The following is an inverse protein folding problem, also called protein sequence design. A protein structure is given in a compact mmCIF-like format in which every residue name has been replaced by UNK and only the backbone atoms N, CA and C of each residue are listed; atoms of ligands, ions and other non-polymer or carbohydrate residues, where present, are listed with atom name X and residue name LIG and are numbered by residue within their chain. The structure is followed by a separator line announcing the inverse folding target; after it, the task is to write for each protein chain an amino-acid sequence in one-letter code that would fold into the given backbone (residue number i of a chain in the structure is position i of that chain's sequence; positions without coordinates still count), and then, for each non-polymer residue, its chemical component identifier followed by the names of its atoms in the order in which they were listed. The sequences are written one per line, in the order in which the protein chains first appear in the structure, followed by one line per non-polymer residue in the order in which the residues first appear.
data_IF_359377788298
#
_entry.id   IF_359377788298
#
_cell.length_a   1.000
_cell.length_b   1.000
_cell.length_c   1.000
_cell.angle_alpha   90.00
_cell.angle_beta   90.00
_cell.angle_gamma   90.00
#
_symmetry.space_group_name_H-M   'P 1'
#
loop_
_entity.id
_entity.type
_entity.pdbx_description
1 polymer ?
#
# COMPACT_ATOMS: atom_id res chain seq x y z
N UNK A 1 -11.69 -19.49 8.08
CA UNK A 1 -11.73 -18.42 8.47
C UNK A 1 -11.19 -17.09 8.08
N UNK A 2 -9.92 -17.12 7.80
CA UNK A 2 -9.18 -16.48 7.05
C UNK A 2 -9.71 -16.11 5.51
N UNK A 3 -9.80 -17.45 4.65
CA UNK A 3 -10.43 -16.63 2.68
C UNK A 3 -11.68 -16.49 3.02
N UNK A 4 -12.61 -16.33 3.72
CA UNK A 4 -13.86 -16.14 3.81
C UNK A 4 -13.84 -14.40 3.73
N UNK A 5 -12.78 -13.98 4.81
CA UNK A 5 -12.39 -12.27 5.15
C UNK A 5 -12.17 -11.85 4.27
N UNK A 6 -10.71 -12.54 3.14
CA UNK A 6 -10.61 -12.12 2.45
C UNK A 6 -10.98 -11.92 0.79
N UNK A 7 -12.21 -13.25 0.88
CA UNK A 7 -13.25 -13.00 0.04
C UNK A 7 -14.25 -11.91 0.24
N UNK A 8 -14.55 -11.71 1.26
CA UNK A 8 -15.90 -10.46 1.50
C UNK A 8 -14.52 -9.10 1.39
N UNK A 9 -13.57 -9.20 1.59
CA UNK A 9 -13.06 -8.09 1.26
C UNK A 9 -12.85 -7.51 0.28
N UNK A 10 -12.31 -8.30 -0.75
CA UNK A 10 -12.13 -8.09 -2.22
C UNK A 10 -13.44 -8.01 -3.19
N UNK A 11 -14.66 -8.15 -2.30
CA UNK A 11 -16.05 -7.98 -2.87
C UNK A 11 -15.90 -6.44 -2.38
N UNK A 12 -15.53 -5.88 -1.28
CA UNK A 12 -16.41 -4.82 -0.93
C UNK A 12 -15.09 -3.49 -1.98
N UNK A 13 -13.84 -4.38 -2.07
CA UNK A 13 -12.62 -3.51 -2.58
C UNK A 13 -13.50 -2.81 -3.89
N UNK A 14 -14.12 -4.20 -4.66
CA UNK A 14 -14.54 -3.70 -6.20
C UNK A 14 -15.87 -2.99 -6.07
N UNK A 15 -16.48 -2.91 -4.94
CA UNK A 15 -17.68 -2.06 -4.91
C UNK A 15 -17.51 -1.31 -4.39
N UNK A 16 -16.50 -0.57 -4.09
CA UNK A 16 -16.13 0.57 -3.71
C UNK A 16 -15.70 1.62 -5.59
N UNK A 17 -14.90 0.55 -6.35
CA UNK A 17 -14.39 0.92 -7.35
C UNK A 17 -15.81 1.20 -8.30
N UNK A 18 -16.78 0.18 -8.23
CA UNK A 18 -17.96 0.26 -9.24
C UNK A 18 -18.98 1.48 -8.77
N UNK A 19 -18.62 2.32 -7.56
CA UNK A 19 -20.09 3.51 -6.97
C UNK A 19 -19.66 4.77 -7.87
N UNK A 20 -18.42 4.51 -8.16
CA UNK A 20 -18.12 6.21 -9.38
C UNK A 20 -17.45 7.40 -8.54
N UNK A 21 -18.54 7.32 -7.13
CA UNK A 21 -17.85 8.17 -6.49
C UNK A 21 -16.41 8.63 -6.81
N UNK A 22 -16.25 10.37 -6.97
CA UNK A 22 -14.73 10.30 -7.60
C UNK A 22 -13.66 10.52 -6.75
N UNK A 23 -12.28 11.34 -6.62
CA UNK A 23 -11.47 11.08 -6.13
C UNK A 23 -11.81 11.33 -4.53
N UNK A 24 -12.87 10.62 -3.97
CA UNK A 24 -13.36 10.88 -2.62
C UNK A 24 -13.24 9.47 -2.04
N UNK A 25 -12.28 8.81 -1.46
CA UNK A 25 -10.94 9.41 -0.74
C UNK A 25 -10.47 8.45 -0.77
N UNK A 26 -8.85 8.44 -1.66
CA UNK A 26 -8.01 7.78 -1.79
C UNK A 26 -7.49 7.99 0.00
N UNK A 27 -7.75 6.58 1.02
CA UNK A 27 -7.10 6.71 2.11
C UNK A 27 -6.23 5.63 2.31
N UNK A 28 -5.43 5.91 3.21
CA UNK A 28 -4.28 5.46 3.79
C UNK A 28 -4.71 3.78 4.32
N UNK A 29 -6.42 3.46 4.45
CA UNK A 29 -6.49 2.46 4.71
C UNK A 29 -6.21 1.42 3.34
N UNK A 30 -6.70 2.06 2.43
CA UNK A 30 -7.07 1.51 1.38
C UNK A 30 -5.31 0.87 0.65
N UNK A 31 -4.46 1.81 1.03
CA UNK A 31 -2.96 0.81 0.72
C UNK A 31 -2.80 -0.15 1.60
N UNK A 32 -3.10 -0.08 3.18
CA UNK A 32 -2.35 -1.00 4.21
C UNK A 32 -3.25 -2.17 3.72
N UNK A 33 -4.84 -2.12 3.16
CA UNK A 33 -5.83 -3.11 2.69
C UNK A 33 -5.01 -3.80 1.51
N UNK A 34 -4.26 -2.97 0.41
CA UNK A 34 -3.77 -3.89 -0.44
C UNK A 34 -3.08 -4.52 -0.53
N UNK A 35 -2.02 -4.01 0.84
CA UNK A 35 -0.57 -4.83 1.36
C UNK A 35 -0.74 -6.27 2.13
N UNK A 36 -2.09 -5.62 2.89
CA UNK A 36 -2.28 -7.04 3.78
C UNK A 36 -2.87 -8.00 2.40
N UNK A 37 -3.52 -7.58 1.59
CA UNK A 37 -3.91 -8.69 0.80
C UNK A 37 -3.25 -9.16 -0.19
N UNK A 38 -2.11 -8.50 -1.10
CA UNK A 38 -1.26 -8.89 -1.77
C UNK A 38 0.12 -9.82 -0.55
N UNK A 39 0.16 -9.58 0.74
CA UNK A 39 0.92 -10.53 1.53
C UNK A 39 0.08 -11.97 1.65
N UNK A 40 -1.03 -12.04 1.95
CA UNK A 40 -2.40 -13.11 2.11
C UNK A 40 -2.40 -13.50 0.63
N UNK A 41 -2.18 -13.39 -0.42
CA UNK A 41 -2.15 -13.71 -1.93
C UNK A 41 -0.64 -14.22 -1.95
N UNK A 42 -0.05 -14.20 -1.49
CA UNK A 42 1.36 -14.44 -1.48
C UNK A 42 1.61 -15.57 -0.86
N UNK A 43 1.33 -15.93 0.57
CA UNK A 43 1.26 -16.58 1.46
C UNK A 43 0.24 -18.00 0.99
N UNK A 44 -0.51 -17.90 -0.11
CA UNK A 44 -1.32 -18.91 -0.56
C UNK A 44 -0.79 -19.05 -2.41
N UNK A 45 0.71 -18.90 -2.49
CA UNK A 45 1.01 -19.14 -3.78
C UNK A 45 0.26 -18.64 -4.74
N UNK A 46 -0.30 -17.53 -4.97
CA UNK A 46 -1.39 -16.50 -5.73
C UNK A 46 -0.29 -15.73 -6.70
N UNK A 47 1.07 -16.11 -6.67
CA UNK A 47 1.53 -14.93 -6.76
C UNK A 47 1.17 -13.86 -8.05
N UNK A 48 0.32 -14.22 -9.15
CA UNK A 48 -0.05 -13.11 -10.34
C UNK A 48 -1.11 -12.34 -9.32
N UNK A 49 -1.82 -12.77 -8.63
CA UNK A 49 -2.85 -12.03 -8.13
C UNK A 49 -2.01 -10.89 -6.45
N UNK A 50 -0.82 -11.63 -6.39
CA UNK A 50 -0.18 -11.13 -4.98
C UNK A 50 0.04 -9.63 -5.54
N UNK A 51 1.15 -10.11 -6.70
CA UNK A 51 2.00 -9.00 -7.51
C UNK A 51 1.01 -8.07 -8.17
N UNK A 52 -0.40 -8.22 -8.74
CA UNK A 52 -1.12 -7.49 -9.17
C UNK A 52 -2.10 -6.32 -7.82
N UNK A 53 -2.66 -7.08 -6.48
CA UNK A 53 -2.48 -6.27 -5.61
C UNK A 53 -1.42 -5.63 -4.89
N UNK A 54 -0.21 -6.14 -5.22
CA UNK A 54 1.22 -4.72 -4.37
C UNK A 54 1.48 -3.92 -5.99
N UNK A 55 1.28 -4.32 -6.99
CA UNK A 55 0.88 -2.96 -7.83
C UNK A 55 0.05 -1.53 -7.09
N UNK A 56 -0.60 -2.32 -7.17
CA UNK A 56 -2.10 -1.14 -7.06
C UNK A 56 -1.98 -0.84 -5.30
N UNK A 57 -1.39 -1.55 -4.32
CA UNK A 57 -0.90 -0.75 -3.27
C UNK A 57 -0.34 0.35 -3.65
N UNK A 58 0.91 -0.14 -4.34
CA UNK A 58 1.74 0.95 -4.49
C UNK A 58 1.38 2.08 -5.30
N UNK A 59 0.96 2.14 -5.79
CA UNK A 59 0.40 3.13 -7.08
C UNK A 59 -1.12 3.95 -5.98
N UNK A 60 -1.46 3.19 -4.80
CA UNK A 60 -2.67 4.48 -4.10
C UNK A 60 -1.41 4.69 -3.25
N UNK A 61 -0.55 4.31 -2.55
CA UNK A 61 0.45 5.12 -1.72
C UNK A 61 1.06 6.16 -2.79
N UNK A 62 1.53 6.53 -3.93
CA UNK A 62 2.06 7.35 -4.70
C UNK A 62 1.30 8.61 -4.81
N UNK A 63 -0.25 7.82 -5.17
CA UNK A 63 -1.07 9.11 -4.99
C UNK A 63 -1.05 9.87 -3.50
N UNK A 64 -1.38 8.88 -2.64
CA UNK A 64 -1.06 9.43 -0.95
C UNK A 64 0.09 10.16 -1.17
N UNK A 65 1.21 10.40 -1.81
CA UNK A 65 2.33 10.95 -1.89
C UNK A 65 3.36 10.41 -0.60
N UNK A 66 3.53 9.01 0.18
CA UNK A 66 3.81 8.51 1.05
C UNK A 66 5.18 8.28 0.28
N UNK A 67 6.12 8.56 -0.52
CA UNK A 67 7.26 8.31 -0.96
C UNK A 67 7.56 9.68 -0.34
N UNK A 68 7.00 10.78 -0.04
CA UNK A 68 7.96 12.29 -0.14
C UNK A 68 7.95 12.06 1.56
N UNK A 69 7.32 11.66 2.31
CA UNK A 69 6.88 12.03 3.84
C UNK A 69 8.26 12.82 4.65
N UNK A 70 9.49 12.10 4.24
CA UNK A 70 10.80 11.94 5.01
C UNK A 70 11.46 13.00 4.13
N UNK A 71 11.58 13.34 2.79
CA UNK A 71 11.82 14.55 2.06
C UNK A 71 11.44 16.15 2.73
N UNK A 72 10.64 16.65 3.63
CA UNK A 72 9.82 17.96 3.98
C UNK A 72 10.38 18.49 5.56
N UNK A 73 11.24 17.33 6.00
CA UNK A 73 11.48 17.63 7.36
C UNK A 73 12.77 18.06 7.85
N UNK A 74 13.10 19.52 7.28
CA UNK A 74 13.73 20.07 7.93
C UNK A 74 13.09 20.98 8.76
N UNK A 75 11.70 21.19 8.79
CA UNK A 75 10.80 22.46 9.55
C UNK A 75 9.67 21.88 10.21
N UNK A 76 9.70 20.55 10.13
CA UNK A 76 8.71 20.02 11.03
C UNK A 76 8.92 19.46 12.69
N UNK A 77 9.85 20.12 13.02
CA UNK A 77 10.51 19.77 14.65
C UNK A 77 8.97 19.88 15.52
N UNK A 78 8.33 18.99 16.02
CA UNK A 78 7.40 18.24 17.01
C UNK A 78 6.17 18.59 16.35
N UNK A 79 5.87 17.98 15.48
CA UNK A 79 4.63 17.12 15.64
C UNK A 79 3.77 16.60 16.60
N UNK A 80 2.95 17.06 16.82
CA UNK A 80 2.09 16.73 18.33
C UNK A 80 1.76 14.90 18.94
N UNK A 81 1.79 14.55 19.49
CA UNK A 81 1.83 12.96 19.50
C UNK A 81 0.90 12.25 19.04
N UNK A 82 -0.71 12.79 18.89
CA UNK A 82 -1.48 12.44 17.76
C UNK A 82 -0.90 12.22 16.01
N UNK A 83 -0.47 13.18 15.87
CA UNK A 83 0.69 13.53 14.41
C UNK A 83 1.87 12.65 14.43
N UNK A 84 2.02 12.57 15.14
CA UNK A 84 3.05 11.49 15.07
C UNK A 84 3.19 10.07 15.30
N UNK A 85 2.05 9.63 15.50
CA UNK A 85 0.91 8.34 15.61
C UNK A 85 1.11 7.69 13.93
N UNK A 86 0.08 9.19 13.21
CA UNK A 86 -0.44 8.61 12.32
C UNK A 86 1.13 8.84 10.67
N UNK A 87 1.93 10.25 11.02
CA UNK A 87 2.73 9.90 10.61
C UNK A 87 4.15 9.07 10.53
N UNK A 88 3.69 8.26 11.60
CA UNK A 88 4.97 6.87 11.69
C UNK A 88 4.33 5.85 10.89
N UNK A 89 2.81 5.83 10.94
CA UNK A 89 1.96 5.12 10.40
C UNK A 89 1.83 5.26 8.53
N UNK A 90 1.54 5.79 8.21
CA UNK A 90 1.95 6.40 7.09
C UNK A 90 3.30 5.55 6.47
N UNK A 91 4.59 6.42 7.59
CA UNK A 91 6.32 5.69 6.90
C UNK A 91 6.26 4.43 6.90
N UNK A 92 5.36 3.59 7.99
CA UNK A 92 5.33 2.32 7.49
C UNK A 92 4.64 1.45 6.87
N UNK A 93 3.77 1.88 6.39
CA UNK A 93 3.20 1.37 5.37
C UNK A 93 3.58 1.55 3.98
N UNK A 94 4.30 2.98 4.00
CA UNK A 94 5.63 3.13 2.40
C UNK A 94 6.46 1.98 2.52
N UNK A 95 7.05 2.09 3.68
CA UNK A 95 8.41 1.17 3.91
C UNK A 95 7.68 -0.70 3.67
N UNK A 96 6.23 -1.22 4.22
CA UNK A 96 6.25 -2.30 3.97
C UNK A 96 6.06 -2.69 2.27
N UNK A 97 5.62 -1.90 1.78
CA UNK A 97 5.30 -1.64 0.17
C UNK A 97 6.70 -1.55 -0.80
N UNK A 98 7.81 -0.45 -0.17
CA UNK A 98 9.46 -0.25 -0.51
C UNK A 98 9.80 -1.86 -0.62
N UNK A 99 9.61 -2.81 0.35
CA UNK A 99 10.48 -4.17 1.02
C UNK A 99 9.46 -5.26 0.04
N UNK A 100 8.23 -4.75 0.07
CA UNK A 100 7.59 -6.27 -0.52
C UNK A 100 8.07 -5.84 -2.32
N UNK A 101 8.04 -4.88 -3.03
CA UNK A 101 8.45 -4.07 -4.37
C UNK A 101 9.85 -5.36 -4.48
N UNK A 102 10.42 -4.79 -3.88
CA UNK A 102 12.22 -5.70 -3.74
C UNK A 102 12.12 -6.98 -3.90
N UNK A 103 11.27 -7.60 -2.76
CA UNK A 103 11.24 -9.26 -2.49
C UNK A 103 10.59 -9.48 -4.18
N UNK A 104 9.24 -9.00 -4.86
CA UNK A 104 8.50 -9.61 -5.73
C UNK A 104 9.86 -9.76 -7.11
N UNK A 105 10.42 -8.14 -7.06
CA UNK A 105 11.37 -8.07 -8.59
C UNK A 105 12.47 -9.12 -8.02
N UNK A 106 13.25 -9.01 -6.60
CA UNK A 106 14.35 -10.22 -6.65
C UNK A 106 13.87 -11.65 -6.82
N UNK A 107 12.73 -12.18 -6.73
CA UNK A 107 11.90 -13.66 -7.09
C UNK A 107 11.10 -13.68 -8.20
N UNK A 108 10.84 -13.03 -8.98
CA UNK A 108 10.49 -12.76 -10.21
C UNK A 108 11.36 -12.64 -11.09
N UNK A 109 12.00 -11.68 -10.98
CA UNK A 109 12.64 -10.55 -12.21
C UNK A 109 12.06 -9.42 -12.64
N UNK A 110 10.83 -9.22 -12.52
CA UNK A 110 9.86 -8.23 -12.67
C UNK A 110 10.51 -6.78 -12.85
N UNK A 111 10.37 -5.63 -13.36
CA UNK A 111 11.16 -4.25 -12.99
C UNK A 111 9.96 -4.30 -11.63
N UNK A 112 11.22 -3.51 -11.27
CA UNK A 112 10.47 -2.28 -9.89
C UNK A 112 9.76 -1.31 -9.74
N UNK A 113 8.48 -1.15 -8.98
CA UNK A 113 7.27 -0.43 -9.44
C UNK A 113 7.68 1.05 -8.41
N UNK A 114 8.65 1.73 -7.73
CA UNK A 114 9.01 2.17 -6.88
C UNK A 114 10.75 2.33 -7.69
N UNK A 115 10.56 4.27 -8.07
CA UNK A 115 12.12 4.07 -8.01
C UNK A 115 12.56 4.79 -6.80
N UNK A 116 13.88 4.11 -6.51
CA UNK A 116 14.90 4.58 -5.80
C UNK A 116 15.03 6.47 -5.95
N UNK A 117 15.22 7.09 -6.57
CA UNK A 117 15.62 8.38 -7.15
C UNK A 117 14.39 9.67 -6.68
N UNK A 118 13.10 8.84 -6.78
CA UNK A 118 11.92 9.73 -5.90
C UNK A 118 11.48 9.74 -4.74
#
# INVERSE_FOLDING_TARGET
MARTLYQCAKVQARSTESKGEGQDSITLSHVQYWALVANFEAQQMMFSQAVNSLCRGIRTAQLLQLHRLDKKSEDSAIASAEDWIELEEKRRTWWVLFIADRLVSGTTGLPLCIDERE
#
